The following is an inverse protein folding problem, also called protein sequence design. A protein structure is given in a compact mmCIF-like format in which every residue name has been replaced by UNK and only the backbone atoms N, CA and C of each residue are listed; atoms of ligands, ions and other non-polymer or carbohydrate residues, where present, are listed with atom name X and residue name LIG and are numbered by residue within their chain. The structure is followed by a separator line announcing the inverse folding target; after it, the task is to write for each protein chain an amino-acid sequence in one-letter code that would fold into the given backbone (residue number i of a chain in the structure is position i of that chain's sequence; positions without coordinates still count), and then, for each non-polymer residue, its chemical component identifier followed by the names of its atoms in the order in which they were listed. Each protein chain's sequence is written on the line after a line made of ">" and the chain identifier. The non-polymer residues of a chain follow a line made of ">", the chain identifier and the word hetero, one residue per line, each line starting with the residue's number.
data_IF_799618717743
#
_entry.id   IF_799618717743
#
_cell.length_a   1.000
_cell.length_b   1.000
_cell.length_c   1.000
_cell.angle_alpha   90.00
_cell.angle_beta   90.00
_cell.angle_gamma   90.00
#
_symmetry.space_group_name_H-M   'P 1'
#
loop_
_entity.id
_entity.type
_entity.pdbx_description
1 polymer ?
#
# COMPACT_ATOMS: atom_id res chain seq x y z
N UNK A 1 12.53 -11.67 -1.50
CA UNK A 1 13.42 -11.49 -2.71
C UNK A 1 14.16 -10.17 -3.13
N UNK A 2 14.48 -9.54 -1.51
CA UNK A 2 15.76 -8.89 -1.53
C UNK A 2 16.92 -9.27 -2.23
N UNK A 3 18.25 -8.24 -2.91
CA UNK A 3 19.22 -9.26 -2.59
C UNK A 3 19.71 -8.83 -1.00
N UNK A 4 20.81 -9.40 -0.51
CA UNK A 4 21.42 -10.51 1.01
C UNK A 4 21.97 -8.86 1.53
N UNK A 5 22.18 -8.04 1.07
CA UNK A 5 22.50 -6.68 1.67
C UNK A 5 21.71 -5.75 1.65
N UNK A 6 20.35 -6.11 1.32
CA UNK A 6 19.62 -5.34 1.38
C UNK A 6 18.52 -4.60 2.72
N UNK A 7 19.18 -3.54 2.99
CA UNK A 7 18.59 -2.91 4.36
C UNK A 7 17.29 -2.05 4.19
N UNK A 8 16.17 -2.52 4.77
CA UNK A 8 14.90 -1.52 4.65
C UNK A 8 15.35 -0.41 6.15
N UNK A 9 14.08 0.23 5.92
CA UNK A 9 14.53 1.67 6.73
C UNK A 9 14.06 1.16 8.19
N UNK A 10 13.29 0.13 8.24
CA UNK A 10 12.52 -0.86 9.62
C UNK A 10 11.54 0.33 10.03
N UNK A 11 11.25 1.08 8.88
CA UNK A 11 10.00 2.62 9.15
C UNK A 11 8.58 1.87 9.66
N UNK A 12 8.22 0.40 9.09
CA UNK A 12 7.01 -0.03 9.26
C UNK A 12 7.18 -1.61 9.56
N UNK A 13 6.31 -1.78 10.87
CA UNK A 13 6.33 -3.63 10.69
C UNK A 13 5.81 -4.39 9.98
N UNK A 14 6.14 -4.65 8.22
CA UNK A 14 5.86 -5.82 7.46
C UNK A 14 6.92 -6.44 7.11
N UNK A 15 6.39 -7.12 6.27
CA UNK A 15 7.17 -8.05 5.19
C UNK A 15 6.47 -8.22 4.01
N UNK A 16 7.55 -7.98 2.99
CA UNK A 16 7.04 -7.87 1.34
C UNK A 16 7.75 -8.83 0.52
N UNK A 17 7.00 -9.15 -0.39
CA UNK A 17 7.86 -9.91 -1.23
C UNK A 17 7.58 -8.97 -2.65
N UNK A 18 8.71 -9.24 -3.56
CA UNK A 18 8.54 -8.00 -4.55
C UNK A 18 8.16 -8.55 -5.81
N UNK A 19 7.20 -8.31 -6.25
CA UNK A 19 6.78 -8.55 -8.03
C UNK A 19 6.00 -9.43 -7.50
N UNK A 20 5.09 -9.53 -6.87
CA UNK A 20 4.55 -10.79 -6.16
C UNK A 20 3.03 -10.97 -6.65
N UNK A 21 2.53 -10.21 -6.93
CA UNK A 21 1.27 -9.51 -7.51
C UNK A 21 1.00 -10.68 -8.87
N UNK A 22 1.93 -11.16 -9.56
CA UNK A 22 1.23 -11.64 -11.10
C UNK A 22 2.39 -11.57 -11.80
N UNK A 23 2.92 -12.32 -12.90
CA UNK A 23 3.67 -12.34 -14.36
C UNK A 23 3.89 -10.59 -14.40
N UNK A 24 4.93 -10.42 -15.15
CA UNK A 24 5.67 -9.21 -15.48
C UNK A 24 4.93 -8.30 -16.30
N UNK A 25 3.69 -9.07 -17.27
CA UNK A 25 2.77 -8.64 -17.99
C UNK A 25 1.42 -8.10 -16.86
N UNK A 26 1.30 -7.84 -15.91
CA UNK A 26 0.02 -8.04 -15.29
C UNK A 26 0.21 -6.58 -14.56
N UNK A 27 0.47 -5.35 -15.20
CA UNK A 27 -0.12 -4.06 -15.00
C UNK A 27 -2.13 -4.43 -14.67
N UNK A 28 -2.26 -3.79 -13.37
CA UNK A 28 -4.03 -3.90 -13.14
C UNK A 28 -4.52 -2.93 -12.89
N UNK A 29 -5.58 -2.78 -12.26
CA UNK A 29 -6.86 -1.18 -11.83
C UNK A 29 -7.20 -2.28 -11.42
N UNK A 30 -7.69 -1.54 -10.08
CA UNK A 30 -9.03 -1.86 -9.07
C UNK A 30 -9.30 -0.74 -8.19
N UNK A 31 -10.60 -0.66 -8.21
CA UNK A 31 -11.11 0.21 -7.02
C UNK A 31 -10.87 -0.15 -5.62
N UNK A 32 -10.51 0.53 -4.76
CA UNK A 32 -10.32 0.12 -3.57
C UNK A 32 -10.96 0.98 -2.41
N UNK A 33 -11.57 0.45 -1.38
CA UNK A 33 -12.38 1.11 -0.02
C UNK A 33 -11.45 1.38 0.38
N UNK A 34 -10.73 2.29 0.63
CA UNK A 34 -9.72 2.77 1.89
C UNK A 34 -10.33 3.24 3.07
N UNK A 35 -9.98 2.81 3.98
CA UNK A 35 -9.82 3.21 5.68
C UNK A 35 -9.91 4.91 5.53
N UNK A 36 -10.57 5.61 6.10
CA UNK A 36 -9.96 7.26 6.26
C UNK A 36 -10.80 7.93 4.89
N UNK A 37 -11.04 7.38 3.60
CA UNK A 37 -11.61 7.49 2.69
C UNK A 37 -12.85 7.32 2.01
N UNK A 38 -13.97 7.72 2.67
CA UNK A 38 -15.57 7.29 2.66
C UNK A 38 -15.92 7.65 2.06
N UNK A 39 -15.66 8.87 0.96
CA UNK A 39 -16.65 9.26 -0.25
C UNK A 39 -17.00 8.27 -1.25
N UNK A 40 -15.77 7.66 -1.76
CA UNK A 40 -15.97 6.79 -2.92
C UNK A 40 -14.89 5.85 -2.99
N UNK A 41 -14.62 5.17 -3.39
CA UNK A 41 -13.43 4.03 -4.04
C UNK A 41 -12.37 4.92 -4.45
N UNK A 42 -11.05 4.33 -4.03
CA UNK A 42 -10.04 5.11 -4.93
C UNK A 42 -9.28 4.04 -6.23
N UNK A 43 -9.41 4.79 -7.55
CA UNK A 43 -8.84 3.89 -8.50
C UNK A 43 -7.03 3.37 -7.78
N UNK A 44 -6.87 2.45 -8.03
CA UNK A 44 -5.31 2.07 -7.74
C UNK A 44 -5.26 1.64 -9.09
N UNK A 45 -3.65 1.49 -9.32
CA UNK A 45 -2.53 1.35 -10.24
C UNK A 45 -1.65 1.00 -10.03
N UNK A 46 -1.74 -0.57 -10.23
CA UNK A 46 -0.78 -1.34 -9.58
C UNK A 46 0.50 -1.67 -10.81
N UNK A 47 1.53 -1.78 -10.96
CA UNK A 47 2.73 -2.36 -11.89
C UNK A 47 3.76 -2.75 -11.10
N UNK A 48 3.62 -3.92 -11.55
CA UNK A 48 5.24 -4.90 -10.65
C UNK A 48 4.60 -4.95 -9.21
N UNK A 49 3.74 -4.72 -8.81
CA UNK A 49 3.59 -4.31 -6.85
C UNK A 49 3.90 -5.87 -6.07
N UNK A 50 4.70 -5.03 -4.92
CA UNK A 50 5.19 -5.92 -3.99
C UNK A 50 4.00 -6.87 -3.34
N UNK A 51 3.76 -7.68 -2.98
CA UNK A 51 2.52 -8.26 -2.23
C UNK A 51 3.11 -8.34 -0.75
N UNK A 52 2.25 -7.99 0.28
CA UNK A 52 2.56 -7.99 1.76
C UNK A 52 2.11 -9.36 2.32
N UNK A 53 3.34 -9.43 2.45
CA UNK A 53 2.93 -11.24 3.52
C UNK A 53 3.03 -11.56 5.05
N UNK A 54 3.85 -10.78 5.66
CA UNK A 54 3.19 -10.34 7.12
C UNK A 54 2.75 -8.87 8.10
N UNK A 55 1.94 -9.11 8.83
CA UNK A 55 1.79 -7.39 9.34
C UNK A 55 1.90 -7.19 10.54
N UNK A 56 2.72 -6.54 10.98
CA UNK A 56 2.82 -6.84 12.61
C UNK A 56 1.88 -6.18 13.58
N UNK A 57 1.95 -6.28 14.84
CA UNK A 57 0.97 -5.57 15.94
C UNK A 57 0.97 -4.39 15.99
N UNK A 58 -0.10 -3.55 15.50
CA UNK A 58 -0.20 -2.35 15.69
C UNK A 58 0.11 -1.67 14.22
N UNK A 59 0.30 -2.71 13.27
CA UNK A 59 -0.09 -1.96 11.69
C UNK A 59 -1.20 -1.60 11.70
N UNK A 60 -1.85 -0.98 11.13
CA UNK A 60 -3.30 -0.78 10.75
C UNK A 60 -3.45 -0.76 8.81
N UNK A 61 -4.53 -1.85 8.41
CA UNK A 61 -4.56 -2.08 7.41
C UNK A 61 -5.73 -1.08 6.72
N UNK A 62 -5.37 0.11 5.81
CA UNK A 62 -6.33 0.53 5.10
C UNK A 62 -6.81 0.51 4.10
N UNK A 63 -6.39 -0.07 3.40
CA UNK A 63 -6.99 -1.29 2.24
C UNK A 63 -6.50 -2.51 1.82
N UNK A 64 -6.99 -3.32 1.21
CA UNK A 64 -6.77 -4.68 0.86
C UNK A 64 -7.62 -4.78 -0.33
N UNK A 65 -6.98 -5.65 -1.30
CA UNK A 65 -7.71 -6.08 -2.95
C UNK A 65 -8.53 -7.85 -2.33
N UNK A 66 -8.55 -8.08 -2.82
CA UNK A 66 -9.39 -9.56 -3.14
C UNK A 66 -8.61 -10.58 -2.37
N UNK A 67 -9.27 -11.38 -1.74
CA UNK A 67 -8.46 -12.19 -0.43
C UNK A 67 -8.22 -11.61 1.07
N UNK A 68 -7.81 -10.91 1.02
CA UNK A 68 -7.53 -9.99 2.28
C UNK A 68 -6.58 -9.31 2.17
N UNK A 69 -5.62 -9.83 0.77
CA UNK A 69 -4.29 -9.16 0.71
C UNK A 69 -3.87 -7.45 0.79
N UNK A 70 -3.33 -7.34 1.89
CA UNK A 70 -2.84 -5.53 2.09
C UNK A 70 -2.43 -5.26 1.26
N UNK A 71 -2.67 -3.65 1.04
CA UNK A 71 -2.36 -2.83 -0.42
C UNK A 71 -2.07 -1.83 0.11
N UNK A 72 -2.65 -1.36 1.23
CA UNK A 72 -2.59 0.24 2.04
C UNK A 72 -2.28 -0.24 3.41
N UNK A 73 -1.39 0.52 3.71
CA UNK A 73 -0.86 -0.06 5.80
C UNK A 73 -0.48 1.14 6.21
N UNK A 74 -0.82 1.52 7.25
CA UNK A 74 -0.51 2.69 8.37
C UNK A 74 0.39 2.07 9.44
N UNK A 75 1.44 2.63 9.86
CA UNK A 75 1.81 2.64 11.40
C UNK A 75 2.47 3.69 12.20
N UNK A 76 1.86 4.27 13.22
CA UNK A 76 1.96 5.51 13.25
C UNK A 76 2.21 6.46 11.94
N UNK A 77 2.88 7.77 11.76
CA UNK A 77 3.31 8.75 10.59
C UNK A 77 4.02 7.60 9.87
N UNK A 78 3.95 6.32 9.49
CA UNK A 78 4.27 6.00 8.06
C UNK A 78 3.18 5.10 7.51
N UNK A 79 2.74 6.16 6.08
CA UNK A 79 1.94 5.26 5.35
C UNK A 79 3.03 4.56 4.29
N UNK A 80 1.98 3.57 3.30
CA UNK A 80 3.18 2.76 2.27
C UNK A 80 1.59 2.18 1.28
N UNK A 81 1.53 1.98 0.37
CA UNK A 81 1.01 1.47 -0.87
C UNK A 81 1.42 0.64 -1.64
N UNK A 82 0.80 -0.20 -1.89
CA UNK A 82 1.47 -1.45 -2.89
C UNK A 82 1.06 -0.71 -4.36
N UNK A 83 0.44 0.14 -4.43
CA UNK A 83 -0.32 1.18 -5.62
C UNK A 83 0.56 2.38 -5.83
N UNK A 84 0.09 2.80 -7.32
CA UNK A 84 0.52 3.85 -7.78
C UNK A 84 -0.42 5.07 -7.50
N UNK A 85 -0.55 5.86 -6.69
CA UNK A 85 -1.83 6.98 -5.98
C UNK A 85 -1.20 8.22 -7.04
N UNK A 86 -0.02 8.14 -7.72
CA UNK A 86 0.36 9.77 -8.48
C UNK A 86 0.44 9.68 -9.70
N UNK A 87 -0.91 8.08 -10.23
CA UNK A 87 -0.96 7.78 -11.67
C UNK A 87 -2.57 8.09 -11.45
N UNK A 88 -3.12 8.45 -10.83
CA UNK A 88 -4.72 8.82 -10.81
C UNK A 88 -4.69 10.46 -10.47
N UNK A 89 -5.54 10.82 -10.80
CA UNK A 89 -6.04 12.27 -10.75
C UNK A 89 -6.35 12.71 -9.52
N UNK A 90 -6.77 11.27 -8.66
CA UNK A 90 -7.46 11.28 -7.19
C UNK A 90 -6.25 11.79 -6.21
N UNK A 91 -6.18 13.00 -5.07
CA UNK A 91 -5.35 13.46 -4.15
C UNK A 91 -5.86 13.21 -2.41
N UNK A 92 -6.94 12.47 -2.72
CA UNK A 92 -7.79 12.37 -1.40
C UNK A 92 -6.68 11.19 -0.78
N UNK A 93 -6.00 10.43 -1.23
CA UNK A 93 -4.61 9.42 -0.61
C UNK A 93 -3.16 10.47 -0.22
N UNK A 94 -2.80 11.65 -0.73
CA UNK A 94 -2.10 12.49 -0.55
C UNK A 94 -2.51 13.19 0.61
N UNK A 95 -3.68 13.85 0.48
CA UNK A 95 -4.34 14.41 1.53
C UNK A 95 -4.48 13.62 2.97
N UNK A 96 -4.45 12.08 2.75
CA UNK A 96 -4.61 11.45 4.18
C UNK A 96 -3.06 11.72 4.95
N UNK A 97 -2.68 11.47 3.87
CA UNK A 97 -0.61 11.47 4.48
C UNK A 97 -0.77 12.86 5.21
N UNK A 98 -0.84 14.04 4.28
CA UNK A 98 -0.87 15.21 5.07
C UNK A 98 -1.07 15.24 6.51
N UNK A 99 -2.33 15.38 6.34
CA UNK A 99 -3.23 15.09 7.52
C UNK A 99 -2.67 14.36 8.90
N UNK A 100 -2.15 13.16 7.96
CA UNK A 100 -1.64 11.72 9.22
C UNK A 100 -0.18 12.94 10.03
N UNK A 101 0.21 13.79 9.29
CA UNK A 101 1.58 14.34 9.52
C UNK A 101 1.43 15.30 10.89
N UNK A 102 0.46 16.16 10.96
CA UNK A 102 -0.23 16.93 12.05
C UNK A 102 0.17 16.46 13.30
N UNK A 103 1.81 16.13 13.67
CA UNK A 103 1.32 15.86 15.43
C UNK A 103 2.71 17.03 15.69
#
# INVERSE_FOLDING_TARGET
>A
DGRDDQLSFSAIDISVRRNAFGRQIDSFETDLNVIGLAEAPVHAVFIRAPVVERVGPGVEILAAVEEGRPVACRQGQVLVTSFHPELSPDLRLHELFIKGMAA
#
